data_IF_953682343956
#
_entry.id   IF_953682343956
#
_cell.length_a   1.000
_cell.length_b   1.000
_cell.length_c   1.000
_cell.angle_alpha   90.00
_cell.angle_beta   90.00
_cell.angle_gamma   90.00
#
_symmetry.space_group_name_H-M   'P 1'
#
loop_
_entity.id
_entity.type
_entity.pdbx_description
1 polymer ?
#
# COMPACT_ATOMS: atom_id res chain seq x y z
N UNK A 1 -2.47 12.38 -14.38
CA UNK A 1 -1.28 11.30 -14.66
C UNK A 1 -0.02 11.72 -14.27
N UNK A 2 0.75 10.95 -14.04
CA UNK A 2 2.03 11.20 -12.76
C UNK A 2 3.13 11.42 -13.86
N UNK A 3 3.20 11.80 -14.84
CA UNK A 3 4.45 12.78 -15.85
C UNK A 3 3.93 13.48 -16.81
N UNK A 4 3.83 14.85 -16.56
CA UNK A 4 3.66 15.96 -17.77
C UNK A 4 4.11 15.16 -19.01
N UNK A 5 3.30 15.44 -20.25
CA UNK A 5 4.09 15.65 -21.35
C UNK A 5 5.32 16.51 -22.21
N UNK A 6 4.98 17.87 -21.97
CA UNK A 6 5.89 18.63 -21.85
C UNK A 6 6.75 18.92 -20.58
N UNK A 7 6.72 18.31 -19.97
CA UNK A 7 7.63 18.68 -19.10
C UNK A 7 8.93 16.98 -19.05
N UNK A 8 8.66 16.00 -19.67
CA UNK A 8 9.09 14.73 -20.01
C UNK A 8 9.80 15.31 -21.41
N UNK A 9 9.00 15.84 -22.43
CA UNK A 9 9.66 16.61 -23.59
C UNK A 9 10.94 17.16 -23.56
N UNK A 10 11.18 17.92 -22.34
CA UNK A 10 12.11 19.39 -22.10
C UNK A 10 13.27 18.45 -21.47
N UNK A 11 13.02 17.22 -20.30
CA UNK A 11 14.41 16.35 -20.68
C UNK A 11 15.52 16.11 -21.60
N UNK A 12 16.94 16.33 -21.47
CA UNK A 12 17.62 16.20 -22.46
C UNK A 12 18.05 14.91 -23.42
N UNK A 13 17.69 13.68 -22.19
CA UNK A 13 17.64 12.08 -22.97
C UNK A 13 16.50 12.28 -23.37
N UNK A 14 15.07 12.85 -23.58
CA UNK A 14 14.21 12.53 -24.39
C UNK A 14 13.76 13.40 -25.27
N UNK A 15 14.59 14.42 -25.22
CA UNK A 15 14.59 15.83 -26.00
C UNK A 15 15.57 15.53 -27.78
N UNK A 16 16.49 14.88 -27.17
CA UNK A 16 17.53 14.30 -28.20
C UNK A 16 17.03 13.52 -29.13
N UNK A 17 16.01 12.33 -29.09
CA UNK A 17 15.18 11.47 -29.24
C UNK A 17 14.42 12.16 -30.38
N UNK A 18 14.83 11.51 -31.63
CA UNK A 18 14.11 11.99 -33.08
C UNK A 18 13.15 10.91 -33.67
N UNK A 19 13.42 9.69 -33.50
CA UNK A 19 12.82 8.22 -33.59
C UNK A 19 12.42 7.62 -32.39
N UNK A 20 11.62 6.79 -32.81
CA UNK A 20 11.16 6.04 -30.98
C UNK A 20 12.26 5.01 -31.13
N UNK A 21 12.57 4.98 -30.12
CA UNK A 21 14.12 3.76 -29.57
C UNK A 21 13.69 3.23 -28.48
N UNK A 22 14.70 1.89 -28.39
CA UNK A 22 14.93 1.23 -27.66
C UNK A 22 15.77 2.21 -26.09
N UNK A 23 14.83 2.32 -24.71
CA UNK A 23 15.55 2.69 -24.13
C UNK A 23 16.69 2.01 -22.76
N UNK A 24 17.40 1.77 -22.08
CA UNK A 24 18.13 1.10 -21.89
C UNK A 24 17.92 1.31 -20.64
N UNK A 25 18.15 0.12 -19.37
CA UNK A 25 17.56 0.60 -17.62
C UNK A 25 17.80 1.50 -17.11
N UNK A 26 19.23 1.69 -17.48
CA UNK A 26 19.49 3.66 -17.19
C UNK A 26 18.86 4.51 -17.31
N UNK A 27 18.69 4.78 -18.46
CA UNK A 27 18.23 6.17 -18.69
C UNK A 27 16.53 5.96 -18.12
N UNK A 28 16.32 5.02 -18.11
CA UNK A 28 14.77 4.90 -17.43
C UNK A 28 14.96 4.89 -16.34
N UNK A 29 16.29 4.99 -15.49
CA UNK A 29 16.53 4.44 -13.88
C UNK A 29 16.06 6.02 -13.56
N UNK A 30 17.17 6.78 -14.10
CA UNK A 30 17.29 8.58 -14.07
C UNK A 30 15.89 9.16 -14.48
N UNK A 31 15.20 8.81 -15.44
CA UNK A 31 13.93 9.59 -15.53
C UNK A 31 13.07 9.02 -13.94
N UNK A 32 13.04 8.34 -14.20
CA UNK A 32 12.12 7.28 -13.29
C UNK A 32 12.37 8.04 -11.92
N UNK A 33 13.57 8.59 -11.66
CA UNK A 33 13.87 8.76 -10.03
C UNK A 33 13.50 10.35 -10.39
N UNK A 34 13.46 10.80 -11.51
CA UNK A 34 13.42 12.16 -11.42
C UNK A 34 11.90 12.45 -11.32
N UNK A 35 10.98 11.97 -12.43
CA UNK A 35 9.80 12.14 -11.74
C UNK A 35 8.97 11.56 -10.82
N UNK A 36 9.73 10.78 -9.57
CA UNK A 36 9.18 9.85 -8.83
C UNK A 36 8.23 8.64 -9.35
N UNK A 37 8.27 8.47 -10.35
CA UNK A 37 7.48 7.07 -10.37
C UNK A 37 8.29 6.15 -11.68
N UNK A 38 7.52 4.76 -11.65
CA UNK A 38 8.26 3.37 -11.74
C UNK A 38 8.29 3.53 -13.31
N UNK A 39 10.05 2.66 -13.57
CA UNK A 39 10.28 2.32 -14.81
C UNK A 39 9.52 2.48 -15.56
N UNK A 40 8.27 1.30 -15.34
CA UNK A 40 6.91 0.67 -16.20
C UNK A 40 6.17 2.19 -16.38
N UNK A 41 5.74 2.94 -15.14
CA UNK A 41 5.13 4.25 -15.88
C UNK A 41 5.65 5.38 -16.75
N UNK A 42 7.11 5.27 -16.67
CA UNK A 42 7.82 5.91 -17.27
C UNK A 42 7.85 5.12 -19.18
N UNK A 43 8.01 4.20 -18.72
CA UNK A 43 7.97 3.27 -20.75
C UNK A 43 6.32 3.66 -21.11
N UNK A 44 5.43 3.09 -20.33
CA UNK A 44 3.95 3.70 -21.52
C UNK A 44 4.15 4.98 -21.52
N UNK A 45 4.91 6.11 -20.50
CA UNK A 45 4.54 7.17 -20.83
C UNK A 45 5.35 7.76 -22.16
N UNK A 46 6.55 7.55 -23.09
CA UNK A 46 7.63 7.39 -23.75
C UNK A 46 7.00 6.45 -24.84
N UNK A 47 6.50 5.55 -24.92
CA UNK A 47 5.54 4.84 -25.70
C UNK A 47 4.59 5.75 -26.48
N UNK A 48 3.79 6.34 -25.04
CA UNK A 48 2.63 6.93 -25.66
C UNK A 48 2.87 8.02 -26.65
N UNK A 49 3.90 9.08 -26.28
CA UNK A 49 4.35 10.15 -26.78
C UNK A 49 4.93 9.69 -27.82
N UNK A 50 5.47 8.56 -28.50
CA UNK A 50 6.10 8.48 -29.90
C UNK A 50 7.90 8.34 -29.63
N UNK A 51 8.21 8.06 -28.34
CA UNK A 51 9.67 8.05 -28.03
C UNK A 51 10.04 6.95 -27.83
N UNK A 52 9.50 5.87 -27.65
CA UNK A 52 10.14 4.52 -27.30
C UNK A 52 8.87 3.50 -28.41
N UNK A 53 9.29 2.60 -28.47
CA UNK A 53 8.70 1.38 -29.70
C UNK A 53 7.67 1.08 -29.20
N UNK A 54 6.98 0.37 -29.91
CA UNK A 54 5.97 -0.81 -29.28
C UNK A 54 6.52 -1.88 -28.69
N UNK A 55 7.19 -2.50 -29.89
CA UNK A 55 8.06 -3.76 -29.39
C UNK A 55 8.96 -3.83 -27.82
N UNK A 56 9.27 -2.15 -27.72
CA UNK A 56 9.84 -2.24 -26.49
C UNK A 56 9.29 -2.14 -25.24
N UNK A 57 7.53 -1.85 -25.43
CA UNK A 57 6.95 -1.75 -24.46
C UNK A 57 6.43 -3.52 -24.39
N UNK A 58 6.76 -4.17 -25.38
CA UNK A 58 5.81 -5.62 -25.35
C UNK A 58 6.49 -6.67 -24.65
N UNK A 59 8.01 -6.91 -25.02
CA UNK A 59 9.05 -7.52 -24.79
C UNK A 59 9.28 -7.50 -23.43
N UNK A 60 8.74 -6.64 -22.19
CA UNK A 60 8.45 -6.64 -20.98
C UNK A 60 6.92 -7.09 -20.16
N UNK A 61 5.90 -7.05 -20.87
CA UNK A 61 4.95 -7.41 -20.08
C UNK A 61 5.17 -8.78 -19.26
N UNK A 62 6.14 -9.64 -19.93
CA UNK A 62 6.13 -11.34 -19.66
C UNK A 62 6.96 -11.33 -18.55
N UNK A 63 8.21 -10.25 -18.24
CA UNK A 63 8.89 -10.00 -16.98
C UNK A 63 8.10 -9.25 -15.87
N UNK A 64 7.69 -8.24 -16.47
CA UNK A 64 7.12 -7.31 -15.03
C UNK A 64 5.94 -7.89 -14.44
N UNK A 65 5.03 -8.79 -15.17
CA UNK A 65 4.15 -9.55 -14.35
C UNK A 65 4.70 -11.02 -13.28
N UNK A 66 5.90 -11.45 -13.82
CA UNK A 66 6.97 -12.44 -13.46
C UNK A 66 7.74 -11.55 -12.32
N UNK A 67 7.87 -10.32 -12.48
CA UNK A 67 8.85 -9.76 -11.21
C UNK A 67 7.80 -9.23 -10.17
N UNK A 68 6.34 -8.49 -10.60
CA UNK A 68 4.90 -8.92 -9.92
C UNK A 68 4.74 -9.78 -9.08
N UNK A 69 4.63 -10.84 -10.04
CA UNK A 69 4.09 -12.31 -8.93
C UNK A 69 4.89 -12.62 -8.12
N UNK A 70 6.61 -12.46 -8.26
CA UNK A 70 7.76 -13.45 -7.29
C UNK A 70 7.60 -11.74 -6.03
N UNK A 71 7.81 -10.85 -6.46
CA UNK A 71 7.49 -9.59 -5.20
C UNK A 71 5.97 -10.03 -4.48
N UNK A 72 4.97 -10.42 -5.19
CA UNK A 72 3.95 -10.84 -4.53
C UNK A 72 3.95 -11.75 -3.82
N UNK A 73 4.61 -13.10 -4.25
CA UNK A 73 4.98 -14.34 -3.65
C UNK A 73 6.11 -13.92 -2.22
N UNK A 74 6.81 -13.06 -2.17
CA UNK A 74 8.06 -12.92 -1.66
C UNK A 74 7.89 -11.85 -0.42
N UNK A 75 6.66 -10.90 -0.63
CA UNK A 75 6.06 -10.37 0.25
C UNK A 75 5.17 -11.58 1.47
N UNK A 76 5.84 -11.74 2.63
CA UNK A 76 5.29 -12.64 3.29
C UNK A 76 3.50 -11.66 3.69
N UNK A 77 2.73 -12.84 3.61
CA UNK A 77 1.59 -12.04 3.91
C UNK A 77 1.31 -11.39 5.39
N UNK A 78 2.02 -10.19 4.77
CA UNK A 78 1.55 -9.25 6.29
C UNK A 78 -0.14 -9.02 6.39
N UNK A 79 -0.43 -9.06 7.38
CA UNK A 79 -1.73 -9.05 8.07
C UNK A 79 -1.60 -7.47 8.25
N UNK A 80 -1.54 -6.81 7.15
CA UNK A 80 -1.38 -5.70 6.62
C UNK A 80 -2.31 -4.57 7.76
N UNK A 81 -2.00 -3.84 8.80
CA UNK A 81 -2.60 -3.39 9.95
C UNK A 81 -2.60 -3.65 11.23
N UNK A 82 -2.43 -2.89 12.44
CA UNK A 82 -2.27 -3.37 13.87
C UNK A 82 -3.70 -4.84 13.56
N UNK A 83 -4.06 -5.82 14.47
CA UNK A 83 -4.64 -6.34 14.58
C UNK A 83 -5.48 -5.77 15.24
N UNK A 84 -7.27 -6.16 14.98
CA UNK A 84 -8.21 -5.57 14.72
C UNK A 84 -8.42 -5.10 17.04
N UNK A 85 -8.34 -5.78 17.53
CA UNK A 85 -8.13 -5.84 19.09
C UNK A 85 -7.11 -4.66 19.33
N UNK A 86 -5.87 -4.24 18.92
CA UNK A 86 -4.66 -3.24 18.71
C UNK A 86 -5.57 -1.95 18.72
N UNK A 87 -6.23 -1.98 17.51
CA UNK A 87 -7.16 -1.10 16.98
C UNK A 87 -8.23 -0.29 17.80
N UNK A 88 -8.81 -1.34 18.68
CA UNK A 88 -10.18 -0.88 19.48
C UNK A 88 -9.45 -0.23 20.76
N UNK A 89 -8.46 -1.17 21.31
CA UNK A 89 -7.78 -0.72 22.64
C UNK A 89 -6.73 0.62 22.30
N UNK A 90 -6.52 1.10 21.46
CA UNK A 90 -6.56 2.43 20.97
C UNK A 90 -7.35 3.31 20.98
N UNK A 91 -7.88 3.22 20.47
CA UNK A 91 -9.17 4.36 20.11
C UNK A 91 -10.28 4.21 21.16
N UNK A 92 -10.55 3.45 22.22
CA UNK A 92 -10.75 3.79 23.17
C UNK A 92 -10.14 3.62 24.26
N UNK A 93 -8.84 3.91 24.71
CA UNK A 93 -7.89 3.64 25.29
C UNK A 93 -8.04 2.85 26.54
N UNK A 94 -7.31 2.22 27.09
CA UNK A 94 -6.96 1.10 28.00
C UNK A 94 -7.30 1.01 29.04
N UNK A 95 -7.79 2.57 29.86
CA UNK A 95 -8.34 3.11 30.52
C UNK A 95 -9.93 2.76 30.79
N UNK A 96 -10.81 3.61 29.59
CA UNK A 96 -11.83 3.19 29.63
C UNK A 96 -11.87 1.43 29.22
N UNK A 97 -11.65 0.93 28.40
CA UNK A 97 -11.31 -1.05 28.37
C UNK A 97 -11.82 -1.51 29.57
N UNK A 98 -10.70 -0.67 30.35
CA UNK A 98 -10.47 -1.50 31.85
C UNK A 98 -11.74 -1.17 33.00
N UNK A 99 -11.87 -0.03 32.68
CA UNK A 99 -13.72 0.41 33.32
C UNK A 99 -14.77 -0.10 33.33
N UNK A 100 -14.90 -0.59 32.14
CA UNK A 100 -16.00 -1.55 31.39
C UNK A 100 -15.70 -3.06 31.98
N UNK A 101 -14.18 -3.58 31.71
CA UNK A 101 -14.48 -4.57 31.54
C UNK A 101 -14.50 -5.26 33.05
N UNK A 102 -13.91 -3.91 34.22
CA UNK A 102 -14.18 -4.17 35.73
C UNK A 102 -14.98 -4.23 36.17
N UNK A 103 -16.53 -3.65 35.47
CA UNK A 103 -17.94 -3.59 36.10
C UNK A 103 -18.23 -4.79 35.30
N UNK A 104 -18.10 -5.34 34.41
CA UNK A 104 -18.67 -6.84 33.87
C UNK A 104 -18.14 -7.96 35.05
N UNK A 105 -16.49 -7.57 35.68
CA UNK A 105 -16.17 -8.92 36.15
C UNK A 105 -16.93 -8.66 37.87
N UNK A 106 -17.08 -7.55 37.91
CA UNK A 106 -18.15 -7.38 39.15
C UNK A 106 -19.71 -7.59 39.57
N UNK A 107 -20.18 -7.98 38.17
CA UNK A 107 -21.63 -7.97 38.10
C UNK A 107 -22.08 -7.06 37.91
N UNK A 108 -21.97 -5.81 37.81
CA UNK A 108 -22.71 -4.52 37.76
C UNK A 108 -23.16 -4.63 36.03
N UNK A 109 -22.90 -4.96 35.41
CA UNK A 109 -23.35 -4.86 33.78
C UNK A 109 -23.54 -6.05 33.07
N UNK A 110 -23.92 -6.47 32.60
CA UNK A 110 -24.31 -7.54 32.04
C UNK A 110 -24.07 -7.48 30.59
N UNK A 111 -23.46 -8.58 29.64
CA UNK A 111 -22.45 -9.35 28.66
C UNK A 111 -22.71 -8.11 27.20
N UNK A 112 -24.11 -8.27 27.44
CA UNK A 112 -24.66 -6.96 25.99
C UNK A 112 -24.18 -5.45 26.43
N UNK A 113 -24.71 -5.34 27.17
CA UNK A 113 -23.72 -3.78 28.02
C UNK A 113 -22.68 -3.30 28.05
N UNK A 114 -21.53 -4.28 27.80
CA UNK A 114 -20.10 -4.28 27.33
C UNK A 114 -20.38 -4.33 26.14
N UNK A 115 -21.13 -5.02 25.57
CA UNK A 115 -20.41 -5.04 24.06
C UNK A 115 -21.02 -3.99 23.72
N UNK A 116 -22.05 -3.28 23.88
CA UNK A 116 -22.31 -2.01 23.54
C UNK A 116 -21.65 -1.00 23.60
N UNK A 117 -21.13 -0.53 25.13
CA UNK A 117 -19.80 -0.13 25.63
C UNK A 117 -18.51 -0.06 24.78
N UNK A 118 -18.34 -1.36 24.63
CA UNK A 118 -17.15 -1.56 23.56
C UNK A 118 -17.16 -1.34 22.15
N UNK A 119 -18.42 -1.30 21.61
CA UNK A 119 -18.75 -1.46 20.76
C UNK A 119 -18.39 -2.58 19.78
N UNK A 120 -18.65 -3.76 20.31
CA UNK A 120 -17.94 -5.41 20.06
C UNK A 120 -19.04 -6.20 20.09
N UNK A 121 -18.50 -7.22 18.83
CA UNK A 121 -19.26 -8.81 19.23
C UNK A 121 -18.41 -9.18 20.38
N UNK A 122 -19.89 -9.81 21.27
CA UNK A 122 -19.36 -10.75 22.78
C UNK A 122 -18.13 -11.91 22.55
N UNK A 123 -17.89 -12.52 21.81
CA UNK A 123 -16.79 -13.23 21.34
C UNK A 123 -15.17 -13.00 20.84
N UNK A 124 -15.47 -11.44 20.74
CA UNK A 124 -14.30 -10.13 20.72
C UNK A 124 -14.04 -9.64 22.29
N UNK A 125 -14.71 -9.79 23.28
CA UNK A 125 -14.45 -9.28 24.50
C UNK A 125 -13.39 -9.49 25.38
N UNK A 126 -13.05 -10.74 25.56
CA UNK A 126 -12.24 -11.44 25.86
C UNK A 126 -10.72 -10.87 25.39
N UNK A 127 -10.67 -11.00 24.16
CA UNK A 127 -9.43 -10.62 23.46
C UNK A 127 -8.87 -9.17 23.51
N UNK A 128 -9.90 -7.99 23.83
CA UNK A 128 -9.56 -6.53 24.06
C UNK A 128 -9.03 -6.38 25.35
N UNK A 129 -9.79 -7.53 26.33
CA UNK A 129 -9.55 -7.15 27.99
C UNK A 129 -8.06 -7.84 28.12
N UNK A 130 -7.81 -8.32 27.07
CA UNK A 130 -6.18 -9.58 27.89
C UNK A 130 -5.38 -8.34 27.19
N UNK A 131 -5.84 -7.34 26.09
CA UNK A 131 -4.75 -6.88 25.26
C UNK A 131 -5.01 -5.38 25.74
N UNK A 132 -5.93 -4.94 26.48
CA UNK A 132 -6.20 -3.64 27.67
C UNK A 132 -5.19 -3.74 28.84
N UNK A 133 -4.82 -5.11 29.67
CA UNK A 133 -4.20 -5.73 30.23
C UNK A 133 -2.43 -5.68 30.66
N UNK A 134 -2.05 -5.67 28.68
CA UNK A 134 -0.53 -5.81 28.71
C UNK A 134 -0.29 -4.51 28.46
#
# INVERSE_FOLDING_TARGET
MLVPRQDLLNQPLVASVREPKEWSLDELDELSRMFGTSQEALRRRLTTIGRATREFYLQMRGEFLHRYEVHRRSRPKSSGGPDWDVMRVRDLGRRYVRVVTDAYARDAIGLSTVSDFLGTKVKHIDAIRERADR
#
